data_IF_901451888637
#
_entry.id   IF_901451888637
#
_cell.length_a   1.000
_cell.length_b   1.000
_cell.length_c   1.000
_cell.angle_alpha   90.00
_cell.angle_beta   90.00
_cell.angle_gamma   90.00
#
_symmetry.space_group_name_H-M   'P 1'
#
loop_
_entity.id
_entity.type
_entity.pdbx_description
1 polymer ?
#
# COMPACT_ATOMS: atom_id res chain seq x y z
N UNK A 1 -15.97 5.23 0.51
CA UNK A 1 -15.56 4.03 0.02
C UNK A 1 -14.46 3.53 1.45
N UNK A 2 -15.27 2.58 2.37
CA UNK A 2 -14.04 1.87 3.62
C UNK A 2 -12.77 1.82 2.93
N UNK A 3 -12.00 2.12 3.53
CA UNK A 3 -10.53 1.55 3.05
C UNK A 3 -9.78 1.62 4.56
N UNK A 4 -9.23 0.27 4.74
CA UNK A 4 -8.70 -0.76 5.50
C UNK A 4 -6.95 -1.09 5.30
N UNK A 5 -6.80 -1.15 5.80
CA UNK A 5 -4.76 -1.24 5.50
C UNK A 5 -4.82 -2.98 5.58
N UNK A 6 -4.07 -2.98 4.50
CA UNK A 6 -3.81 -4.87 3.95
C UNK A 6 -3.01 -5.15 4.59
N UNK A 7 -1.77 -4.78 5.27
CA UNK A 7 -0.70 -5.11 6.49
C UNK A 7 -1.10 -5.95 7.13
N UNK A 8 -0.97 -7.02 7.28
CA UNK A 8 -1.10 -8.20 8.46
C UNK A 8 -0.60 -7.78 9.68
N UNK A 9 -2.15 -7.58 10.35
CA UNK A 9 -1.99 -7.37 11.97
C UNK A 9 -1.98 -5.26 12.09
N UNK A 10 -2.46 -5.33 11.66
CA UNK A 10 -2.79 -3.64 11.02
C UNK A 10 -4.32 -3.61 11.17
N UNK A 11 -5.06 -2.79 12.33
CA UNK A 11 -6.30 -2.64 12.15
C UNK A 11 -7.09 -1.39 11.91
N UNK A 12 -5.95 -0.62 11.30
CA UNK A 12 -6.18 0.41 10.51
C UNK A 12 -7.93 0.98 9.45
N UNK A 13 -8.46 1.35 9.94
CA UNK A 13 -9.60 2.05 9.44
C UNK A 13 -9.80 3.07 8.51
N UNK A 14 -10.29 3.68 7.82
CA UNK A 14 -10.97 5.39 7.46
C UNK A 14 -11.97 5.67 7.72
N UNK A 15 -12.74 4.79 7.71
CA UNK A 15 -14.06 5.03 8.11
C UNK A 15 -14.29 3.94 9.48
N UNK A 16 -15.66 4.45 10.59
CA UNK A 16 -16.14 3.56 11.73
C UNK A 16 -16.77 2.27 10.88
N UNK A 17 -17.75 1.85 11.53
CA UNK A 17 -18.72 0.38 12.15
C UNK A 17 -19.73 1.34 11.25
N UNK A 18 -19.91 2.59 11.13
CA UNK A 18 -20.92 2.97 10.96
C UNK A 18 -20.71 3.92 9.30
N UNK A 19 -19.83 3.86 9.09
CA UNK A 19 -19.91 4.39 7.51
C UNK A 19 -18.66 5.66 7.72
N UNK A 20 -18.75 6.00 9.30
CA UNK A 20 -18.42 7.73 9.26
C UNK A 20 -16.59 7.73 9.42
N UNK A 21 -16.75 8.82 8.20
CA UNK A 21 -14.77 8.73 8.56
C UNK A 21 -14.00 9.39 10.05
N UNK A 22 -12.94 8.46 9.83
CA UNK A 22 -12.17 8.44 11.31
C UNK A 22 -11.17 9.79 10.45
N UNK A 23 -11.37 10.77 11.99
CA UNK A 23 -10.34 12.22 11.70
C UNK A 23 -8.79 11.72 12.08
N UNK A 24 -8.13 10.52 11.90
CA UNK A 24 -7.02 9.83 12.43
C UNK A 24 -6.30 10.44 11.58
N UNK A 25 -5.82 11.36 11.02
CA UNK A 25 -5.00 12.18 9.92
C UNK A 25 -4.06 11.11 9.42
N UNK A 26 -4.64 10.11 9.03
CA UNK A 26 -4.21 8.66 8.27
C UNK A 26 -4.58 8.51 6.71
N UNK A 27 -3.69 8.72 5.61
CA UNK A 27 -3.52 8.91 4.61
C UNK A 27 -3.71 7.08 4.21
N UNK A 28 -4.17 6.77 3.16
CA UNK A 28 -4.19 5.25 2.46
C UNK A 28 -3.60 5.24 0.90
N UNK A 29 -2.35 4.55 0.88
CA UNK A 29 -1.87 4.29 -0.49
C UNK A 29 -1.50 3.17 -1.18
N UNK A 30 -1.75 3.36 -2.40
CA UNK A 30 -1.78 1.82 -3.05
C UNK A 30 -0.18 1.73 -3.76
N UNK A 31 -0.27 0.10 -4.02
CA UNK A 31 0.96 -0.29 -4.09
C UNK A 31 1.62 0.33 -5.35
N UNK A 32 2.88 0.62 -5.53
CA UNK A 32 3.51 1.55 -6.51
C UNK A 32 3.30 0.88 -7.76
N UNK A 33 3.24 1.29 -9.17
CA UNK A 33 3.70 0.53 -10.33
C UNK A 33 5.04 0.19 -11.01
N UNK A 34 5.37 -1.15 -11.83
CA UNK A 34 6.34 -1.53 -12.20
C UNK A 34 6.64 -0.32 -13.60
N UNK A 35 7.46 0.25 -13.58
CA UNK A 35 7.72 0.96 -14.68
C UNK A 35 8.73 0.53 -15.74
N UNK A 36 8.17 -0.19 -16.43
CA UNK A 36 9.43 -0.51 -17.71
C UNK A 36 10.03 0.44 -18.53
N UNK A 37 8.85 1.78 -19.15
CA UNK A 37 9.42 2.32 -20.26
C UNK A 37 9.59 3.56 -20.05
N UNK A 38 10.18 3.86 -19.07
CA UNK A 38 10.89 4.79 -17.94
C UNK A 38 12.57 4.87 -17.92
N UNK A 39 12.83 3.96 -18.83
CA UNK A 39 14.41 3.42 -18.45
C UNK A 39 14.55 2.23 -17.49
N UNK A 40 16.02 1.94 -17.89
CA UNK A 40 16.21 0.72 -16.90
C UNK A 40 16.41 0.81 -15.50
N UNK A 41 17.15 1.90 -15.13
CA UNK A 41 17.09 2.71 -13.73
C UNK A 41 15.91 2.30 -12.62
N UNK A 42 15.09 3.32 -14.09
CA UNK A 42 13.49 3.85 -13.07
C UNK A 42 13.10 2.39 -13.32
N UNK A 43 12.79 1.21 -14.07
CA UNK A 43 11.87 -0.13 -14.09
C UNK A 43 12.97 -0.80 -12.86
N UNK A 44 14.16 -1.11 -12.79
CA UNK A 44 14.49 -1.77 -11.54
C UNK A 44 14.31 -1.04 -10.06
N UNK A 45 14.63 0.40 -10.00
CA UNK A 45 14.02 0.35 -8.41
C UNK A 45 12.69 1.23 -8.29
N UNK A 46 11.76 0.78 -9.24
CA UNK A 46 10.42 0.82 -8.86
C UNK A 46 9.74 -0.87 -9.23
N UNK A 47 10.75 -1.54 -9.39
CA UNK A 47 10.48 -3.19 -9.61
C UNK A 47 10.91 -3.78 -8.15
N UNK A 48 12.30 -2.89 -7.40
CA UNK A 48 12.41 -2.88 -6.44
C UNK A 48 11.48 -2.42 -5.14
N UNK A 49 10.78 -1.29 -5.13
CA UNK A 49 9.96 -0.82 -4.24
C UNK A 49 8.93 -1.83 -4.26
N UNK A 50 8.47 -2.13 -5.61
CA UNK A 50 7.08 -2.90 -5.68
C UNK A 50 7.50 -4.08 -4.77
N UNK A 51 8.53 -4.46 -4.81
CA UNK A 51 9.05 -6.35 -4.31
C UNK A 51 8.75 -6.07 -2.42
N UNK A 52 9.66 -4.77 -2.48
CA UNK A 52 9.58 -4.63 -0.82
C UNK A 52 8.70 -4.59 -0.43
N UNK A 53 7.35 -3.39 -0.82
CA UNK A 53 6.18 -3.96 -0.45
C UNK A 53 5.28 -4.72 -0.40
N UNK A 54 5.52 -5.91 -1.15
CA UNK A 54 4.79 -6.72 -1.12
C UNK A 54 5.60 -7.98 0.36
N UNK A 55 7.17 -7.84 0.58
CA UNK A 55 7.17 -8.46 1.33
C UNK A 55 6.99 -7.72 2.87
N UNK A 56 6.71 -6.52 2.80
CA UNK A 56 6.17 -5.77 4.03
C UNK A 56 5.15 -6.23 4.72
N UNK A 57 3.84 -6.28 3.80
CA UNK A 57 2.61 -6.24 3.99
C UNK A 57 2.29 -8.11 4.55
N UNK A 58 3.36 -8.64 4.01
CA UNK A 58 3.29 -10.26 4.46
C UNK A 58 2.31 -10.67 4.71
N UNK A 59 1.55 -10.59 3.25
CA UNK A 59 0.47 -11.69 2.57
C UNK A 59 0.31 -12.36 2.35
N UNK A 60 0.15 -13.89 1.57
CA UNK A 60 0.02 -14.82 1.28
C UNK A 60 -0.64 -14.70 -0.21
N UNK A 61 -1.86 -14.10 -0.44
CA UNK A 61 -2.57 -13.69 -1.08
C UNK A 61 -2.13 -12.44 -2.19
N UNK A 62 -1.07 -12.06 -1.87
CA UNK A 62 -0.55 -10.74 -3.21
C UNK A 62 0.72 -11.23 -3.83
N UNK A 63 0.69 -10.74 -5.10
CA UNK A 63 1.25 -11.72 -6.26
C UNK A 63 2.01 -10.08 -6.88
N UNK A 64 3.04 -10.30 -7.20
CA UNK A 64 3.72 -9.08 -7.70
C UNK A 64 3.17 -8.65 -9.18
N UNK A 65 2.67 -9.70 -10.08
CA UNK A 65 2.28 -9.25 -11.44
C UNK A 65 0.66 -8.57 -11.15
N UNK A 66 -0.13 -9.25 -10.18
CA UNK A 66 -1.37 -8.79 -9.46
C UNK A 66 -1.46 -8.68 -8.61
N UNK A 67 -1.49 -7.19 -8.39
CA UNK A 67 -1.81 -7.04 -7.26
C UNK A 67 -3.16 -6.38 -6.87
N UNK A 68 -4.33 -6.58 -6.22
CA UNK A 68 -5.42 -5.75 -6.22
C UNK A 68 -5.78 -4.55 -5.80
N UNK A 69 -6.87 -3.82 -6.50
CA UNK A 69 -6.64 -1.99 -6.77
C UNK A 69 -6.99 -1.93 -5.85
N UNK A 70 -8.14 -2.26 -4.87
CA UNK A 70 -8.27 -2.15 -3.20
C UNK A 70 -7.18 -2.42 -2.31
N UNK A 71 -6.59 -3.15 -2.53
CA UNK A 71 -5.97 -3.49 -1.61
C UNK A 71 -4.96 -1.64 -1.17
N UNK A 72 -4.48 -1.26 -0.03
CA UNK A 72 -4.07 0.02 0.39
C UNK A 72 -3.13 -0.06 1.75
N UNK A 73 -1.82 0.31 2.04
CA UNK A 73 -1.14 0.79 3.08
C UNK A 73 -1.20 1.96 4.14
N UNK A 74 -2.02 2.23 4.98
CA UNK A 74 -1.59 2.85 5.79
C UNK A 74 -0.42 3.86 6.42
N UNK A 75 -0.55 5.34 6.23
CA UNK A 75 0.58 6.11 6.69
C UNK A 75 1.32 5.84 7.75
N UNK A 76 0.81 4.75 8.65
CA UNK A 76 1.67 4.40 9.60
C UNK A 76 2.87 3.80 9.41
N UNK A 77 2.72 2.82 8.28
CA UNK A 77 3.90 2.06 8.16
C UNK A 77 5.17 2.33 7.18
N UNK A 78 4.90 4.14 7.27
CA UNK A 78 6.24 4.67 6.34
C UNK A 78 7.14 5.73 6.89
N UNK A 79 8.09 5.77 7.04
CA UNK A 79 8.90 7.14 8.13
C UNK A 79 8.58 8.24 7.31
N UNK A 80 7.96 9.13 8.19
CA UNK A 80 7.90 10.28 8.37
C UNK A 80 7.00 10.63 6.96
N UNK A 81 6.53 10.09 6.35
CA UNK A 81 5.13 10.73 4.84
C UNK A 81 5.80 10.72 4.37
N UNK A 82 7.25 10.43 3.41
CA UNK A 82 7.73 9.98 2.32
C UNK A 82 7.50 9.16 1.72
N UNK A 83 7.21 8.84 0.06
CA UNK A 83 6.68 8.01 -0.72
C UNK A 83 7.06 7.90 -1.85
#
# INVERSE_FOLDING_TARGET
MDRTCCVVGCNVRSHDREGKKLDNGLSFHRFPSWRQREGSHVSDSTKQRRQAWIAAVRRADIEFSAIPSFLLVCSRHFLSGEF
#
